data_IF_179637525371
#
_entry.id   IF_179637525371
#
_cell.length_a   1.000
_cell.length_b   1.000
_cell.length_c   1.000
_cell.angle_alpha   90.00
_cell.angle_beta   90.00
_cell.angle_gamma   90.00
#
_symmetry.space_group_name_H-M   'P 1'
#
loop_
_entity.id
_entity.type
_entity.pdbx_description
1 polymer ?
#
# COMPACT_ATOMS: atom_id res chain seq x y z
N UNK A 1 -29.12 -43.10 32.30
CA UNK A 1 -28.55 -41.64 30.88
C UNK A 1 -26.91 -41.54 31.50
N UNK A 2 -25.98 -41.91 30.65
CA UNK A 2 -24.75 -41.34 30.89
C UNK A 2 -24.57 -39.97 30.16
N UNK A 3 -24.28 -39.01 30.58
CA UNK A 3 -23.81 -37.27 30.25
C UNK A 3 -22.79 -37.93 29.52
N UNK A 4 -22.83 -37.92 28.04
CA UNK A 4 -21.72 -37.98 27.28
C UNK A 4 -20.59 -36.42 27.73
N UNK A 5 -19.62 -36.67 28.42
CA UNK A 5 -18.82 -35.34 28.43
C UNK A 5 -18.30 -35.35 27.18
N UNK A 6 -18.23 -34.14 26.54
CA UNK A 6 -17.58 -34.04 25.32
C UNK A 6 -15.86 -33.45 25.39
N UNK A 7 -15.32 -34.10 25.00
CA UNK A 7 -13.95 -34.15 25.00
C UNK A 7 -13.01 -32.69 24.47
N UNK A 8 -14.19 -31.91 24.24
CA UNK A 8 -13.83 -30.38 23.90
C UNK A 8 -13.91 -29.84 24.63
N UNK A 9 -14.27 -30.05 26.07
CA UNK A 9 -14.23 -29.60 27.54
C UNK A 9 -12.66 -29.28 28.15
N UNK A 10 -11.93 -30.07 27.44
CA UNK A 10 -10.56 -30.31 28.04
C UNK A 10 -9.32 -29.86 26.46
N UNK A 11 -10.07 -28.65 26.04
CA UNK A 11 -9.10 -28.34 25.28
C UNK A 11 -9.22 -27.34 25.30
N UNK A 12 -7.75 -26.37 25.50
CA UNK A 12 -7.45 -25.08 25.84
C UNK A 12 -7.34 -24.75 24.48
N UNK A 13 -7.64 -23.71 24.20
CA UNK A 13 -7.55 -22.86 22.76
C UNK A 13 -6.40 -21.50 23.26
N UNK A 14 -5.32 -21.52 23.13
CA UNK A 14 -4.01 -21.17 23.06
C UNK A 14 -4.08 -19.92 21.95
N UNK A 15 -4.86 -18.61 22.50
CA UNK A 15 -4.43 -17.41 20.95
C UNK A 15 -3.40 -17.00 21.17
N UNK A 16 -2.46 -17.00 21.83
CA UNK A 16 -0.74 -17.07 21.72
C UNK A 16 -0.52 -15.65 21.06
N UNK A 17 0.11 -15.40 19.72
CA UNK A 17 0.79 -13.99 19.04
C UNK A 17 -0.27 -13.33 18.63
N UNK A 18 -1.94 -13.91 18.92
CA UNK A 18 -3.03 -13.38 18.22
C UNK A 18 -3.12 -11.72 19.10
N UNK A 19 -2.83 -11.74 20.25
CA UNK A 19 -2.92 -10.61 21.40
C UNK A 19 -1.66 -9.77 20.75
N UNK A 20 -0.53 -10.42 20.46
CA UNK A 20 0.18 -9.41 20.17
C UNK A 20 -0.03 -8.81 18.53
N UNK A 21 -0.71 -9.48 17.58
CA UNK A 21 -1.08 -8.87 16.63
C UNK A 21 -1.93 -7.80 16.48
N UNK A 22 -3.19 -7.67 17.22
CA UNK A 22 -4.03 -7.25 17.73
C UNK A 22 -3.92 -5.81 18.58
N UNK A 23 -2.68 -5.64 19.29
CA UNK A 23 -2.25 -4.97 20.38
C UNK A 23 -0.95 -4.03 18.94
N UNK A 24 -0.41 -4.60 17.76
CA UNK A 24 0.34 -3.89 16.97
C UNK A 24 -0.66 -3.43 15.76
N UNK A 25 -1.85 -3.71 15.53
CA UNK A 25 -2.77 -3.37 14.61
C UNK A 25 -3.15 -1.87 15.63
N UNK A 26 -3.70 -1.92 16.97
CA UNK A 26 -4.10 -0.91 17.81
C UNK A 26 -3.36 0.40 17.67
N UNK A 27 -1.60 -0.23 17.92
CA UNK A 27 -0.89 0.96 18.24
C UNK A 27 -0.48 1.75 16.09
N UNK A 28 -1.27 0.70 15.24
CA UNK A 28 -0.64 1.89 13.73
C UNK A 28 -1.97 2.92 14.36
N UNK A 29 -3.38 2.09 14.23
CA UNK A 29 -4.75 3.17 14.56
C UNK A 29 -4.57 4.24 15.12
N UNK A 30 -3.72 4.38 16.38
CA UNK A 30 -3.44 5.00 17.52
C UNK A 30 -1.88 5.80 16.21
N UNK A 31 -1.20 5.39 15.96
CA UNK A 31 -0.19 6.45 15.50
C UNK A 31 -0.74 7.07 14.53
N UNK A 32 -1.76 6.54 13.41
CA UNK A 32 -2.61 7.60 12.32
C UNK A 32 -3.39 7.53 12.68
N UNK A 33 -3.95 8.16 14.45
CA UNK A 33 -4.94 9.26 14.53
C UNK A 33 -5.35 10.12 13.70
N UNK A 34 -6.29 10.63 13.27
CA UNK A 34 -6.15 11.97 12.40
C UNK A 34 -5.30 12.02 10.95
N UNK A 35 -4.70 11.10 10.82
CA UNK A 35 -4.42 11.27 8.91
C UNK A 35 -5.21 11.45 7.77
N UNK A 36 -6.45 11.05 8.45
CA UNK A 36 -7.50 10.74 7.01
C UNK A 36 -7.76 8.75 7.00
N UNK A 37 -6.92 8.32 7.35
CA UNK A 37 -7.46 6.92 7.49
C UNK A 37 -8.11 6.59 7.91
N UNK A 38 -9.49 6.99 9.03
CA UNK A 38 -10.75 6.34 9.49
C UNK A 38 -11.29 6.78 8.14
N UNK A 39 -11.15 7.96 7.26
CA UNK A 39 -12.32 8.62 6.36
C UNK A 39 -12.23 7.99 5.06
N UNK A 40 -10.99 7.65 4.54
CA UNK A 40 -10.40 6.44 3.63
C UNK A 40 -10.96 4.77 3.82
N UNK A 41 -11.14 4.84 4.94
CA UNK A 41 -11.92 3.25 5.15
C UNK A 41 -12.97 3.02 5.64
N UNK A 42 -13.65 3.93 5.70
CA UNK A 42 -15.51 4.62 5.92
C UNK A 42 -16.29 3.76 5.13
N UNK A 43 -15.42 4.82 3.77
CA UNK A 43 -16.83 4.00 2.59
C UNK A 43 -16.96 2.69 2.85
N UNK A 44 -15.77 1.76 2.45
CA UNK A 44 -16.11 0.62 2.38
C UNK A 44 -16.41 -0.45 3.52
N UNK A 45 -15.96 -0.25 4.99
CA UNK A 45 -15.98 -0.98 5.94
C UNK A 45 -17.22 -0.32 6.93
N UNK A 46 -17.90 0.62 6.76
CA UNK A 46 -18.65 1.46 7.76
C UNK A 46 -18.28 1.83 9.14
N UNK A 47 -18.53 3.34 9.73
CA UNK A 47 -17.99 3.62 10.66
C UNK A 47 -16.92 2.90 11.41
N UNK A 48 -18.25 2.13 12.04
CA UNK A 48 -18.12 0.87 13.38
C UNK A 48 -17.10 0.06 13.33
N UNK A 49 -17.25 -0.51 11.73
CA UNK A 49 -16.02 -1.61 11.40
C UNK A 49 -14.81 -0.93 11.38
N UNK A 50 -14.85 0.08 10.90
CA UNK A 50 -13.07 1.04 11.06
C UNK A 50 -12.68 1.20 12.25
N UNK A 51 -13.62 1.64 13.54
CA UNK A 51 -13.48 1.64 15.04
C UNK A 51 -12.78 0.21 15.88
N UNK A 52 -13.28 -0.69 15.13
CA UNK A 52 -12.71 -1.68 15.56
C UNK A 52 -11.63 -2.87 14.98
N UNK A 53 -11.35 -2.24 13.17
CA UNK A 53 -9.82 -2.11 12.64
C UNK A 53 -8.67 -1.53 13.40
N UNK A 54 -8.85 0.07 13.85
CA UNK A 54 -8.17 0.80 14.16
C UNK A 54 -7.80 0.47 15.77
N UNK A 55 -8.62 -0.11 16.28
CA UNK A 55 -8.77 -0.81 17.68
C UNK A 55 -7.85 -1.97 17.92
N UNK A 56 -7.54 -2.53 17.01
CA UNK A 56 -7.15 -3.87 16.65
C UNK A 56 -8.12 -5.03 16.81
N UNK A 57 -9.25 -4.41 17.14
CA UNK A 57 -10.35 -5.77 17.89
C UNK A 57 -10.95 -6.02 16.21
N UNK A 58 -10.84 -5.88 15.11
CA UNK A 58 -11.44 -6.16 13.85
C UNK A 58 -10.02 -6.97 13.12
N UNK A 59 -9.34 -8.23 13.10
CA UNK A 59 -8.08 -8.06 12.81
C UNK A 59 -7.85 -8.13 11.32
N UNK A 60 -8.92 -9.46 10.46
CA UNK A 60 -8.86 -9.52 9.28
C UNK A 60 -9.02 -8.36 8.55
N UNK A 61 -10.13 -7.60 9.00
CA UNK A 61 -10.45 -6.20 7.92
C UNK A 61 -9.66 -5.33 8.44
N UNK A 62 -8.78 -5.30 9.61
CA UNK A 62 -8.18 -4.24 9.26
C UNK A 62 -6.57 -4.48 8.65
N UNK A 63 -5.99 -5.92 8.23
CA UNK A 63 -5.14 -6.31 7.96
C UNK A 63 -5.54 -6.20 6.12
N UNK A 64 -6.67 -6.29 5.49
CA UNK A 64 -7.23 -6.33 4.04
C UNK A 64 -7.10 -4.72 3.89
N UNK A 65 -7.85 -4.04 4.99
CA UNK A 65 -7.59 -2.18 4.65
C UNK A 65 -6.36 -1.51 4.44
N UNK A 66 -5.37 -1.82 5.36
CA UNK A 66 -4.51 -1.35 4.96
C UNK A 66 -3.56 -1.71 4.12
N UNK A 67 -4.10 -2.82 3.49
CA UNK A 67 -2.94 -3.55 2.35
C UNK A 67 -4.00 -2.59 0.96
N UNK A 68 -5.24 -2.59 0.89
CA UNK A 68 -5.67 -1.55 -0.13
C UNK A 68 -5.33 -0.50 -0.12
N UNK A 69 -5.03 0.29 1.27
CA UNK A 69 -4.71 2.07 1.29
C UNK A 69 -3.78 2.17 0.85
N UNK A 70 -2.45 1.18 1.12
CA UNK A 70 -1.03 0.89 0.72
C UNK A 70 -1.25 0.75 -0.63
N UNK A 71 -1.87 -0.24 -1.19
CA UNK A 71 -2.01 -0.40 -2.55
C UNK A 71 -2.53 0.90 -3.58
N UNK A 72 -3.67 1.45 -2.67
CA UNK A 72 -3.85 2.47 -3.63
C UNK A 72 -3.13 4.05 -3.42
N UNK A 73 -2.43 4.10 -2.69
CA UNK A 73 -1.05 4.89 -2.56
C UNK A 73 -0.03 4.76 -2.89
N UNK A 74 0.81 3.69 -3.19
CA UNK A 74 1.50 3.24 -4.69
C UNK A 74 1.04 3.51 -6.03
N UNK A 75 -0.42 3.20 -6.34
CA UNK A 75 -0.98 3.04 -7.77
C UNK A 75 -1.00 4.81 -7.74
N UNK A 76 -0.99 5.63 -6.69
CA UNK A 76 -1.46 7.58 -6.60
C UNK A 76 0.50 8.09 -7.27
N UNK A 77 1.04 7.14 -6.30
CA UNK A 77 2.44 7.84 -6.52
C UNK A 77 2.89 7.35 -8.48
N UNK A 78 2.66 5.77 -8.71
CA UNK A 78 3.22 5.80 -10.13
C UNK A 78 2.53 6.17 -10.81
N UNK A 79 0.80 6.72 -10.29
CA UNK A 79 0.28 7.67 -11.70
C UNK A 79 0.83 8.66 -11.82
N UNK A 80 1.49 9.57 -10.59
CA UNK A 80 2.11 10.73 -10.54
C UNK A 80 3.67 10.87 -11.25
N UNK A 81 4.28 9.80 -10.86
CA UNK A 81 5.34 9.74 -10.94
C UNK A 81 5.62 9.04 -12.68
N UNK A 82 4.93 8.00 -12.79
CA UNK A 82 5.26 7.98 -14.35
C UNK A 82 4.20 7.67 -15.39
N UNK A 83 2.97 8.66 -14.96
CA UNK A 83 1.95 8.74 -15.76
C UNK A 83 1.32 7.54 -16.47
N UNK A 84 1.45 6.50 -16.07
CA UNK A 84 1.14 5.17 -15.93
C UNK A 84 -0.67 5.22 -16.60
N UNK A 85 -0.85 4.68 -17.81
CA UNK A 85 -2.36 4.28 -18.11
C UNK A 85 -2.41 3.42 -17.05
N UNK A 86 -3.56 3.64 -16.13
CA UNK A 86 -4.40 2.53 -15.36
C UNK A 86 -5.54 1.83 -16.02
N UNK A 87 -5.37 0.51 -15.91
CA UNK A 87 -6.34 -0.25 -16.48
C UNK A 87 -8.05 0.57 -15.78
N UNK A 88 -8.57 0.88 -16.37
CA UNK A 88 -10.17 1.53 -15.68
C UNK A 88 -10.89 0.66 -15.51
N UNK A 89 -10.96 0.12 -14.18
CA UNK A 89 -12.33 -0.72 -14.12
C UNK A 89 -13.30 -0.30 -14.12
N UNK A 90 -13.61 0.95 -14.48
CA UNK A 90 -15.23 1.40 -14.73
C UNK A 90 -15.13 3.17 -15.67
N UNK A 91 -15.36 2.63 -17.24
CA UNK A 91 -15.66 3.27 -17.86
C UNK A 91 -16.66 4.16 -17.16
N UNK A 92 -16.40 5.35 -16.67
CA UNK A 92 -17.28 6.77 -16.60
C UNK A 92 -16.17 7.16 -17.17
N UNK A 93 -16.66 8.34 -18.30
CA UNK A 93 -16.11 9.74 -18.85
C UNK A 93 -16.22 10.66 -18.37
N UNK A 94 -14.92 10.91 -17.74
CA UNK A 94 -14.39 12.14 -17.30
C UNK A 94 -13.12 12.72 -17.50
N UNK A 95 -13.43 13.33 -19.39
CA UNK A 95 -11.97 14.03 -19.75
C UNK A 95 -10.69 13.86 -19.69
N UNK A 96 -10.61 13.77 -21.28
CA UNK A 96 -9.15 13.34 -21.90
C UNK A 96 -8.46 14.43 -21.16
N UNK A 97 -7.11 13.79 -20.12
CA UNK A 97 -6.24 14.68 -19.58
C UNK A 97 -5.27 14.40 -21.27
N UNK A 98 -4.58 15.44 -21.74
CA UNK A 98 -4.15 15.24 -23.38
C UNK A 98 -2.70 14.73 -23.08
N UNK A 99 -2.90 13.54 -23.71
CA UNK A 99 -1.48 12.61 -24.38
C UNK A 99 -0.31 12.94 -24.71
N UNK A 100 0.69 13.46 -23.44
CA UNK A 100 1.58 14.08 -23.62
C UNK A 100 2.17 12.63 -23.06
N UNK A 101 2.70 11.81 -24.14
CA UNK A 101 3.72 10.46 -24.05
C UNK A 101 4.92 10.84 -23.05
N UNK A 102 4.52 9.91 -21.54
CA UNK A 102 5.69 10.07 -20.76
C UNK A 102 6.95 9.30 -21.30
N UNK A 103 7.83 9.67 -21.91
CA UNK A 103 9.08 9.30 -22.80
C UNK A 103 9.79 8.54 -21.91
N UNK A 104 9.63 8.61 -20.64
CA UNK A 104 10.29 8.02 -19.35
C UNK A 104 9.58 6.54 -18.75
N UNK A 105 8.30 6.76 -19.17
CA UNK A 105 7.35 5.80 -19.51
C UNK A 105 7.33 4.33 -20.23
N UNK A 106 7.69 5.15 -21.66
CA UNK A 106 7.75 4.24 -22.35
C UNK A 106 9.36 3.57 -22.54
N UNK A 107 10.42 4.31 -22.19
CA UNK A 107 11.90 3.99 -21.77
C UNK A 107 11.76 3.17 -20.87
N UNK A 108 11.38 2.82 -19.82
CA UNK A 108 11.02 2.24 -18.34
C UNK A 108 10.89 0.90 -18.90
N UNK A 109 9.44 1.01 -19.73
CA UNK A 109 9.00 -0.40 -20.62
C UNK A 109 9.95 -1.25 -21.30
N UNK A 110 10.60 -0.59 -22.18
CA UNK A 110 12.04 -0.71 -22.79
C UNK A 110 13.16 -1.28 -22.36
N UNK A 111 13.26 -0.78 -21.19
CA UNK A 111 14.48 -1.24 -20.32
C UNK A 111 13.84 -2.57 -19.72
N UNK A 112 13.01 -2.90 -19.24
CA UNK A 112 12.04 -3.99 -18.09
C UNK A 112 11.97 -5.23 -19.50
N UNK A 113 11.33 -4.79 -20.22
CA UNK A 113 11.48 -6.09 -21.29
C UNK A 113 12.87 -6.46 -22.00
N UNK A 114 14.22 -5.50 -22.37
CA UNK A 114 15.20 -6.30 -22.21
C UNK A 114 15.66 -6.75 -21.16
N UNK A 115 15.89 -6.48 -20.06
CA UNK A 115 16.16 -6.87 -18.75
C UNK A 115 15.36 -8.40 -18.16
N UNK A 116 14.33 -8.28 -19.17
CA UNK A 116 13.74 -9.47 -18.98
C UNK A 116 13.65 -10.36 -19.84
N UNK A 117 14.28 -10.23 -21.30
CA UNK A 117 14.71 -10.96 -21.95
C UNK A 117 16.48 -11.20 -21.52
N UNK A 118 16.77 -11.42 -20.98
CA UNK A 118 18.41 -11.39 -20.41
C UNK A 118 19.31 -10.38 -21.07
N UNK A 119 19.05 -9.38 -22.15
CA UNK A 119 20.16 -8.74 -22.77
C UNK A 119 20.60 -7.63 -21.73
N UNK A 120 19.57 -7.30 -20.60
CA UNK A 120 20.25 -5.98 -19.42
C UNK A 120 20.27 -7.23 -18.25
N UNK A 121 22.05 -6.71 -17.52
CA UNK A 121 22.38 -7.54 -16.31
C UNK A 121 21.51 -6.56 -15.33
N UNK A 122 21.24 -6.14 -13.57
CA UNK A 122 21.37 -5.89 -13.05
C UNK A 122 21.76 -4.46 -13.00
N UNK A 123 22.75 -4.50 -12.97
CA UNK A 123 23.94 -3.83 -12.51
C UNK A 123 24.32 -2.71 -13.79
N UNK A 124 23.83 -2.83 -15.26
CA UNK A 124 23.42 -2.36 -16.50
C UNK A 124 22.25 -1.19 -16.05
N UNK A 125 21.14 -1.87 -15.81
CA UNK A 125 19.66 -1.08 -15.24
C UNK A 125 19.98 0.10 -14.00
N UNK A 126 21.07 -0.48 -12.74
CA UNK A 126 21.50 0.67 -11.77
C UNK A 126 22.33 1.83 -12.36
N UNK A 127 22.73 1.86 -13.60
CA UNK A 127 23.92 2.53 -14.04
C UNK A 127 22.62 3.33 -15.24
N UNK A 128 21.67 2.94 -15.77
CA UNK A 128 20.54 3.69 -16.58
C UNK A 128 20.53 4.78 -16.14
N UNK A 129 20.47 5.89 -17.14
CA UNK A 129 20.18 6.90 -16.93
C UNK A 129 18.63 6.83 -16.78
N UNK A 130 17.71 6.09 -17.41
CA UNK A 130 16.03 5.73 -17.13
C UNK A 130 15.75 5.55 -15.48
N UNK A 131 16.66 4.63 -15.38
CA UNK A 131 16.46 3.90 -13.83
C UNK A 131 17.00 5.40 -12.58
N UNK A 132 17.89 6.13 -13.18
CA UNK A 132 18.31 7.74 -12.28
C UNK A 132 16.89 8.53 -12.49
N UNK A 133 16.19 8.68 -13.37
CA UNK A 133 15.36 9.63 -14.04
C UNK A 133 14.01 8.73 -13.24
N UNK A 134 13.66 7.71 -13.38
CA UNK A 134 12.55 7.42 -12.56
C UNK A 134 12.84 7.60 -11.08
N UNK A 135 14.14 7.51 -10.59
CA UNK A 135 14.08 7.63 -9.03
C UNK A 135 14.24 8.48 -9.21
N UNK A 136 14.40 9.92 -9.53
CA UNK A 136 14.25 11.05 -9.37
C UNK A 136 12.98 11.89 -9.56
N UNK A 137 12.49 11.21 -10.39
CA UNK A 137 10.65 11.44 -10.34
C UNK A 137 10.00 10.66 -9.21
N UNK A 138 10.06 9.44 -8.86
CA UNK A 138 9.57 9.01 -7.83
C UNK A 138 9.80 9.81 -6.40
N UNK A 139 10.86 10.11 -5.82
CA UNK A 139 11.54 11.16 -5.05
C UNK A 139 10.13 12.06 -5.17
N UNK A 140 10.86 13.54 -6.35
CA UNK A 140 9.60 14.29 -6.44
C UNK A 140 8.51 14.07 -6.07
N UNK A 141 7.58 13.22 -6.72
CA UNK A 141 6.52 12.99 -6.18
C UNK A 141 6.01 12.41 -4.79
N UNK A 142 6.87 11.60 -3.92
CA UNK A 142 6.91 11.12 -2.93
C UNK A 142 7.12 12.40 -2.05
N UNK A 143 7.82 13.33 -2.08
CA UNK A 143 8.18 14.55 -1.51
C UNK A 143 6.39 15.85 -1.68
N UNK A 144 6.13 15.61 -2.83
CA UNK A 144 4.66 16.48 -2.96
C UNK A 144 3.81 15.69 -2.08
N UNK A 145 3.74 14.53 -2.44
CA UNK A 145 2.45 13.57 -1.31
C UNK A 145 2.62 13.66 0.29
N UNK A 146 3.92 14.06 0.85
CA UNK A 146 4.28 13.91 2.29
C UNK A 146 3.58 15.08 2.73
N UNK A 147 2.97 16.04 1.84
CA UNK A 147 2.01 17.31 2.56
C UNK A 147 0.84 17.02 2.66
N UNK A 148 0.52 15.84 2.12
CA UNK A 148 -1.09 14.99 2.28
C UNK A 148 -0.83 14.70 3.52
N UNK A 149 -2.01 14.89 4.35
CA UNK A 149 -2.47 14.55 5.82
C UNK A 149 -2.42 13.10 5.88
N UNK A 150 -2.65 12.21 4.48
CA UNK A 150 -2.72 10.80 4.48
C UNK A 150 -2.05 10.06 4.31
N UNK A 151 -0.92 10.92 3.42
CA UNK A 151 0.41 10.22 2.76
C UNK A 151 1.74 10.37 3.76
N UNK A 152 1.24 11.55 4.20
CA UNK A 152 2.58 12.08 5.09
C UNK A 152 2.95 10.38 6.03
N UNK A 153 2.23 10.06 6.86
CA UNK A 153 2.28 8.60 7.38
C UNK A 153 2.34 7.03 6.96
N UNK A 154 1.90 7.01 5.79
CA UNK A 154 2.39 6.10 4.74
C UNK A 154 3.30 5.83 4.37
N UNK A 155 3.99 7.21 4.04
CA UNK A 155 5.19 7.33 2.82
C UNK A 155 6.35 6.97 3.83
N UNK A 156 6.18 7.63 5.37
CA UNK A 156 7.03 7.12 6.57
C UNK A 156 7.33 6.20 7.01
N UNK A 157 6.26 5.19 6.60
CA UNK A 157 6.71 3.80 6.81
C UNK A 157 7.23 2.77 6.10
N UNK A 158 6.96 3.23 4.69
CA UNK A 158 7.83 2.77 3.82
C UNK A 158 9.64 2.80 3.55
N UNK A 159 10.44 2.10 4.06
CA UNK A 159 11.75 2.14 4.10
C UNK A 159 12.18 3.06 3.31
N UNK A 160 12.95 4.22 4.05
CA UNK A 160 13.92 5.07 3.26
C UNK A 160 15.08 4.21 3.16
N UNK A 161 15.23 3.74 1.99
CA UNK A 161 17.34 3.87 1.61
C UNK A 161 17.87 5.31 2.12
N UNK A 162 17.95 5.11 3.47
CA UNK A 162 19.14 5.80 3.98
C UNK A 162 20.31 5.24 3.97
N UNK A 163 20.73 5.28 2.49
CA UNK A 163 22.89 4.93 2.47
C UNK A 163 23.39 6.36 2.82
N UNK A 164 23.54 5.84 4.52
CA UNK A 164 24.82 6.27 4.72
C UNK A 164 25.84 5.93 4.19
#
# INVERSE_FOLDING_TARGET
>A
MKKNESDLKHIVLRLGGFHIEMSFLGSIGRLTAGSGLHEVLEPVYASNAVNHMLSGKAVSRAVRGFMMVENALHILLMKGALRVSLPSAHETDTEADSSESDEIGERACELYDRFFAGEETTKSVEQSSIFSAICTKLVATKEKLCKSRTSSLWLNFLPHDKHS
#
